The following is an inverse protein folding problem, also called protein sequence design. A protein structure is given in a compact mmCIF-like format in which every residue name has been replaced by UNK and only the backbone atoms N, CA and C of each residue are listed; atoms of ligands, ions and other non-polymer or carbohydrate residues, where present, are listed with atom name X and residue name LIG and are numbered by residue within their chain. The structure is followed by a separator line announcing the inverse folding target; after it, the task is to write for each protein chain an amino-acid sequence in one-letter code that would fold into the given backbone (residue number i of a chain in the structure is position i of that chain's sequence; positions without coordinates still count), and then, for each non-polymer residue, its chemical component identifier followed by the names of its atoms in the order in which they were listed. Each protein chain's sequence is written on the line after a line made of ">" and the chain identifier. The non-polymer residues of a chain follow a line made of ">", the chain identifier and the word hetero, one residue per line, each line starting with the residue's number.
data_IF_688576648294
#
_entry.id   IF_688576648294
#
_cell.length_a   1.000
_cell.length_b   1.000
_cell.length_c   1.000
_cell.angle_alpha   90.00
_cell.angle_beta   90.00
_cell.angle_gamma   90.00
#
_symmetry.space_group_name_H-M   'P 1'
#
loop_
_entity.id
_entity.type
_entity.pdbx_description
1 polymer ?
#
# COMPACT_ATOMS: atom_id res chain seq x y z
N UNK A 1 13.70 10.53 16.92
CA UNK A 1 13.39 8.98 17.48
C UNK A 1 12.94 7.79 16.50
N UNK A 2 13.71 6.55 16.86
CA UNK A 2 13.15 5.66 15.27
C UNK A 2 11.34 5.14 15.77
N UNK A 3 11.55 5.35 17.22
CA UNK A 3 9.88 5.01 17.76
C UNK A 3 8.74 5.48 17.22
N UNK A 4 9.06 6.86 16.59
CA UNK A 4 7.81 7.61 15.60
C UNK A 4 7.51 7.53 14.19
N UNK A 5 8.20 6.21 13.93
CA UNK A 5 8.41 5.65 12.57
C UNK A 5 7.55 4.74 12.44
N UNK A 6 6.50 4.72 11.30
CA UNK A 6 5.79 3.80 10.25
C UNK A 6 6.42 3.69 9.55
N UNK A 7 5.81 2.62 8.41
CA UNK A 7 5.57 1.91 6.85
C UNK A 7 4.09 1.49 6.88
N UNK A 8 3.66 2.13 5.06
CA UNK A 8 2.52 1.29 5.06
C UNK A 8 2.91 1.13 3.45
N UNK A 9 2.06 0.28 2.99
CA UNK A 9 1.90 -0.43 1.39
C UNK A 9 0.40 0.40 1.34
N UNK A 10 1.27 0.82 0.27
CA UNK A 10 -0.06 1.73 -0.40
C UNK A 10 -0.52 1.22 -1.88
N UNK A 11 -2.13 0.85 -2.48
CA UNK A 11 -2.29 0.50 -3.26
C UNK A 11 -1.74 1.51 -4.50
N UNK A 12 -1.85 0.87 -5.65
CA UNK A 12 -1.57 2.31 -7.14
C UNK A 12 -3.13 2.55 -7.59
N UNK A 13 -3.67 1.68 -7.01
CA UNK A 13 -5.32 1.59 -7.80
C UNK A 13 -6.59 1.55 -6.37
N UNK A 14 -7.05 2.42 -6.27
CA UNK A 14 -8.47 2.85 -5.50
C UNK A 14 -9.32 2.44 -6.53
N UNK A 15 -10.63 2.41 -5.78
CA UNK A 15 -11.93 2.00 -6.17
C UNK A 15 -13.11 3.62 -6.12
N UNK A 16 -13.45 4.16 -7.24
CA UNK A 16 -14.37 5.28 -7.01
C UNK A 16 -15.54 4.76 -6.58
N UNK A 17 -16.38 6.01 -6.69
CA UNK A 17 -17.95 5.65 -6.27
C UNK A 17 -18.63 4.64 -6.93
N UNK A 18 -18.49 4.58 -8.08
CA UNK A 18 -18.84 3.35 -8.71
C UNK A 18 -17.79 2.35 -9.11
N UNK A 19 -17.41 1.81 -7.89
CA UNK A 19 -16.18 0.63 -7.65
C UNK A 19 -15.51 0.75 -8.83
N UNK A 20 -15.52 1.42 -9.41
CA UNK A 20 -14.11 1.46 -10.84
C UNK A 20 -12.55 1.38 -10.30
N UNK A 21 -12.12 1.00 -10.50
CA UNK A 21 -10.34 1.22 -10.28
C UNK A 21 -9.92 2.33 -10.63
N UNK A 22 -8.77 3.08 -10.56
CA UNK A 22 -8.61 4.43 -10.71
C UNK A 22 -6.88 4.49 -10.11
N UNK A 23 -6.56 4.98 -10.49
CA UNK A 23 -4.71 5.15 -10.13
C UNK A 23 -5.09 6.37 -8.94
N UNK A 24 -4.18 6.57 -7.58
CA UNK A 24 -4.12 7.31 -6.60
C UNK A 24 -2.61 7.42 -6.83
N UNK A 25 -2.68 8.83 -5.92
CA UNK A 25 -1.12 9.38 -5.49
C UNK A 25 -0.94 8.69 -4.00
N UNK A 26 0.26 8.80 -3.50
CA UNK A 26 0.85 8.85 -2.14
C UNK A 26 0.17 9.83 -1.54
N UNK A 27 0.17 10.93 -1.85
CA UNK A 27 -0.54 11.90 -1.25
C UNK A 27 -1.96 11.95 -0.90
N UNK A 28 -2.78 11.76 -1.86
CA UNK A 28 -4.21 11.51 -1.90
C UNK A 28 -4.56 10.42 -0.55
N UNK A 29 -3.99 9.50 -0.59
CA UNK A 29 -3.92 8.91 0.44
C UNK A 29 -4.11 8.97 1.70
N UNK A 30 -2.90 9.57 1.79
CA UNK A 30 -2.28 10.21 3.07
C UNK A 30 -3.20 11.50 3.67
N UNK A 31 -3.70 12.27 2.97
CA UNK A 31 -4.95 13.09 2.97
C UNK A 31 -6.19 12.08 3.78
N UNK A 32 -6.11 11.06 2.97
CA UNK A 32 -7.34 10.44 3.59
C UNK A 32 -7.87 9.88 4.55
N UNK A 33 -6.79 8.76 4.36
CA UNK A 33 -6.47 7.70 5.79
C UNK A 33 -5.63 8.50 6.61
N UNK A 34 -4.47 9.08 6.62
CA UNK A 34 -3.55 9.50 8.02
C UNK A 34 -4.04 10.61 8.84
N UNK A 35 -3.93 11.64 7.70
CA UNK A 35 -4.13 13.24 8.68
C UNK A 35 -5.19 13.20 9.11
N UNK A 36 -6.99 12.56 8.93
CA UNK A 36 -7.74 13.19 10.11
C UNK A 36 -7.93 12.20 11.13
N UNK A 37 -6.62 11.42 11.24
CA UNK A 37 -6.36 10.39 12.40
C UNK A 37 -4.81 11.18 13.32
N UNK A 38 -4.22 11.96 12.59
CA UNK A 38 -2.83 12.22 12.53
C UNK A 38 -2.62 13.74 12.27
N UNK A 39 -2.95 14.66 12.37
CA UNK A 39 -2.61 15.59 11.67
C UNK A 39 -1.67 16.65 11.68
N UNK A 40 -0.63 16.25 12.72
CA UNK A 40 1.09 16.44 12.51
C UNK A 40 1.73 15.69 11.88
N UNK A 41 0.87 14.47 11.54
CA UNK A 41 2.02 13.77 10.39
C UNK A 41 2.51 13.82 9.10
N UNK A 42 3.75 13.28 9.19
CA UNK A 42 4.49 13.62 7.25
C UNK A 42 5.20 12.77 6.88
N UNK A 43 5.93 13.06 5.48
CA UNK A 43 5.88 11.79 4.77
C UNK A 43 7.51 12.35 4.39
N UNK A 44 8.36 11.36 4.79
CA UNK A 44 10.00 11.18 4.47
C UNK A 44 9.76 10.88 2.91
N UNK A 45 9.52 11.69 1.82
CA UNK A 45 9.65 10.94 0.38
C UNK A 45 11.12 10.63 0.01
N UNK A 46 12.27 11.01 0.84
CA UNK A 46 13.36 10.08 0.44
C UNK A 46 13.41 8.63 0.43
N UNK A 47 12.34 8.14 1.39
CA UNK A 47 12.38 6.64 1.97
C UNK A 47 10.96 5.92 0.76
N UNK A 48 10.01 7.02 0.13
CA UNK A 48 9.11 6.09 -0.83
C UNK A 48 9.94 5.13 -1.73
N UNK A 49 9.21 4.34 -1.81
CA UNK A 49 9.76 3.07 -2.99
C UNK A 49 8.78 2.45 -4.02
N UNK A 50 8.53 2.34 -5.16
CA UNK A 50 7.87 2.01 -5.90
C UNK A 50 7.88 0.46 -6.32
N UNK A 51 7.18 -0.55 -5.78
CA UNK A 51 7.29 -1.71 -6.07
C UNK A 51 5.97 -2.88 -6.74
N UNK A 52 6.32 -3.86 -7.12
CA UNK A 52 5.36 -4.49 -7.12
C UNK A 52 5.09 -5.96 -5.85
N UNK A 53 4.07 -6.44 -5.66
CA UNK A 53 3.84 -7.66 -4.85
C UNK A 53 3.62 -8.82 -5.88
N UNK A 54 4.00 -9.81 -5.87
CA UNK A 54 3.66 -11.16 -6.73
C UNK A 54 3.88 -12.42 -5.58
N UNK A 55 2.04 -12.65 -5.38
CA UNK A 55 1.99 -13.82 -4.73
C UNK A 55 2.16 -15.51 -5.27
N UNK A 56 3.85 -15.53 -4.73
CA UNK A 56 4.26 -16.58 -5.17
C UNK A 56 3.56 -18.29 -5.29
N UNK A 57 2.74 -17.96 -3.76
CA UNK A 57 1.72 -19.66 -3.79
C UNK A 57 1.23 -19.27 -4.61
N UNK A 58 -0.01 -18.58 -5.19
CA UNK A 58 -1.28 -18.42 -6.29
C UNK A 58 -0.72 -18.71 -7.05
N UNK A 59 0.45 -18.19 -7.42
CA UNK A 59 1.23 -18.38 -9.26
C UNK A 59 1.98 -19.25 -9.64
N UNK A 60 2.89 -19.60 -8.88
CA UNK A 60 3.60 -20.53 -9.01
C UNK A 60 3.54 -22.07 -7.97
N UNK A 61 2.88 -22.05 -7.31
CA UNK A 61 2.82 -23.22 -6.63
C UNK A 61 1.96 -24.24 -7.15
N UNK A 62 2.60 -25.73 -7.47
CA UNK A 62 2.24 -26.92 -8.09
C UNK A 62 2.08 -27.69 -6.93
N UNK A 63 0.41 -28.22 -6.45
CA UNK A 63 0.33 -29.00 -5.36
C UNK A 63 1.13 -30.54 -5.72
N UNK A 64 1.56 -30.94 -5.18
CA UNK A 64 2.27 -32.53 -4.96
C UNK A 64 1.52 -33.25 -4.49
N UNK A 65 0.82 -34.11 -4.55
CA UNK A 65 0.24 -35.13 -3.29
C UNK A 65 1.42 -35.79 -3.07
N UNK A 66 1.49 -36.02 -1.88
CA UNK A 66 2.02 -37.14 -1.10
C UNK A 66 1.86 -38.46 -1.65
N UNK A 67 2.61 -39.72 -2.42
CA UNK A 67 1.99 -40.67 -2.73
C UNK A 67 2.31 -41.90 -1.47
#
# INVERSE_FOLDING_TARGET
>A
DSKLRDYENIPFLQKNKDGKLIPQTIEEYFEREVKPHLPEAWIDKSKTKVGYEINFTKYFYEFKLLA
#
